data_IF_429244122947
#
_entry.id   IF_429244122947
#
_cell.length_a   1.000
_cell.length_b   1.000
_cell.length_c   1.000
_cell.angle_alpha   90.00
_cell.angle_beta   90.00
_cell.angle_gamma   90.00
#
_symmetry.space_group_name_H-M   'P 1'
#
loop_
_entity.id
_entity.type
_entity.pdbx_description
1 polymer ?
#
# COMPACT_ATOMS: atom_id res chain seq x y z
N UNK A 1 -0.01 -11.23 -36.62
CA UNK A 1 -0.48 -10.27 -35.96
C UNK A 1 0.76 -8.93 -35.25
N UNK A 2 0.42 -7.84 -34.95
CA UNK A 2 0.91 -6.56 -34.42
C UNK A 2 0.71 -6.58 -32.67
N UNK A 3 1.71 -6.91 -31.97
CA UNK A 3 2.02 -6.64 -30.29
C UNK A 3 0.84 -5.04 -30.07
N UNK A 4 -0.58 -5.69 -29.29
CA UNK A 4 -0.78 -4.39 -28.87
C UNK A 4 0.42 -3.85 -27.56
N UNK A 5 -0.49 -2.18 -27.98
CA UNK A 5 0.11 -1.28 -26.53
C UNK A 5 0.03 -1.55 -25.55
N UNK A 6 1.64 -2.20 -24.60
CA UNK A 6 1.70 -2.33 -23.11
C UNK A 6 1.30 -1.11 -22.84
N UNK A 7 0.51 -0.86 -21.36
CA UNK A 7 0.00 -0.09 -20.28
C UNK A 7 1.53 0.23 -19.95
N UNK A 8 2.02 1.39 -19.43
CA UNK A 8 3.00 2.19 -19.02
C UNK A 8 2.81 2.77 -17.59
N UNK A 9 2.60 2.30 -16.47
CA UNK A 9 2.14 3.10 -15.53
C UNK A 9 3.66 3.51 -14.83
N UNK A 10 4.61 2.76 -15.00
CA UNK A 10 5.65 3.58 -14.45
C UNK A 10 5.80 5.11 -14.74
N UNK A 11 5.56 5.62 -16.05
CA UNK A 11 5.34 6.83 -15.91
C UNK A 11 4.68 7.84 -15.15
N UNK A 12 4.34 7.21 -14.18
CA UNK A 12 4.03 7.83 -12.62
C UNK A 12 4.85 8.81 -11.36
N UNK A 13 6.52 8.01 -12.07
CA UNK A 13 6.98 8.73 -11.11
C UNK A 13 8.95 8.04 -11.75
N UNK A 14 9.95 9.23 -11.55
CA UNK A 14 10.79 9.58 -11.88
C UNK A 14 11.70 7.76 -11.36
N UNK A 15 11.48 7.41 -10.10
CA UNK A 15 11.94 5.92 -9.39
C UNK A 15 11.41 4.87 -10.19
N UNK A 16 10.76 4.80 -10.45
CA UNK A 16 9.91 3.75 -11.77
C UNK A 16 10.61 3.26 -12.79
N UNK A 17 11.28 4.54 -13.18
CA UNK A 17 11.30 4.74 -14.47
C UNK A 17 13.24 4.28 -14.46
N UNK A 18 13.47 3.39 -15.45
CA UNK A 18 14.85 3.24 -15.92
C UNK A 18 15.78 4.26 -15.23
N UNK A 19 16.84 4.96 -15.21
CA UNK A 19 17.10 6.07 -15.27
C UNK A 19 18.13 6.39 -16.80
N UNK A 20 18.23 7.28 -17.35
CA UNK A 20 18.54 8.22 -18.21
C UNK A 20 19.40 8.21 -18.65
N UNK A 21 20.94 8.16 -19.23
CA UNK A 21 22.41 8.56 -19.22
C UNK A 21 22.83 9.94 -19.26
N UNK A 22 21.38 10.64 -19.84
CA UNK A 22 20.98 12.32 -19.84
C UNK A 22 20.08 12.97 -18.60
N UNK A 23 20.02 12.06 -17.43
CA UNK A 23 19.14 12.33 -16.29
C UNK A 23 20.77 12.26 -15.37
N UNK A 24 20.98 11.39 -15.36
CA UNK A 24 22.41 11.29 -14.85
C UNK A 24 23.04 12.43 -14.31
N UNK A 25 23.71 12.40 -16.10
CA UNK A 25 24.28 13.99 -16.60
C UNK A 25 24.10 15.18 -16.21
N UNK A 26 22.64 15.61 -16.21
CA UNK A 26 22.23 16.38 -15.21
C UNK A 26 21.98 16.83 -13.72
N UNK A 27 21.99 15.89 -13.15
CA UNK A 27 21.23 15.63 -12.09
C UNK A 27 23.16 15.99 -11.58
N UNK A 28 24.26 15.22 -11.93
CA UNK A 28 25.25 15.36 -11.28
C UNK A 28 25.91 16.74 -11.68
N UNK A 29 25.36 17.53 -13.11
CA UNK A 29 25.73 18.94 -13.25
C UNK A 29 25.29 19.33 -12.14
N UNK A 30 23.91 19.38 -11.54
CA UNK A 30 23.57 20.40 -10.26
C UNK A 30 24.19 19.66 -9.21
N UNK A 31 24.52 18.52 -8.59
CA UNK A 31 25.44 18.22 -7.52
C UNK A 31 27.27 18.82 -7.55
N UNK A 32 27.40 19.68 -9.10
CA UNK A 32 28.68 20.45 -8.74
C UNK A 32 28.19 21.61 -8.12
N UNK A 33 27.13 22.35 -8.13
CA UNK A 33 26.88 23.84 -7.94
C UNK A 33 26.89 23.17 -6.06
N UNK A 34 26.10 22.15 -4.93
CA UNK A 34 25.78 22.36 -4.05
C UNK A 34 27.23 22.74 -3.19
N UNK A 35 27.42 22.88 -2.28
CA UNK A 35 28.65 23.44 -1.10
C UNK A 35 28.97 21.83 -0.57
N UNK A 36 30.39 21.89 -0.32
CA UNK A 36 31.07 20.50 0.14
C UNK A 36 29.81 19.45 0.57
N UNK A 37 29.68 20.39 2.00
CA UNK A 37 28.99 19.18 3.28
C UNK A 37 27.62 18.51 2.55
N UNK A 38 26.49 19.67 1.80
CA UNK A 38 25.12 19.12 1.48
C UNK A 38 25.88 17.99 0.03
N UNK A 39 26.96 18.47 -1.11
CA UNK A 39 27.41 17.11 -1.87
C UNK A 39 27.94 16.27 -1.08
N UNK A 40 28.47 15.96 -0.14
CA UNK A 40 28.81 14.71 0.71
C UNK A 40 27.68 13.81 1.04
N UNK A 41 26.67 14.50 1.46
CA UNK A 41 24.91 13.58 2.15
C UNK A 41 24.05 13.24 0.53
N UNK A 42 24.36 14.68 -0.47
CA UNK A 42 23.39 14.22 -1.50
C UNK A 42 23.74 13.38 -2.54
N UNK A 43 25.34 12.58 -2.46
CA UNK A 43 26.00 12.16 -3.35
C UNK A 43 25.55 10.55 -2.98
N UNK A 44 25.61 9.73 -2.45
CA UNK A 44 25.42 8.63 -1.78
C UNK A 44 23.68 8.37 -2.55
N UNK A 45 22.85 8.91 -2.01
CA UNK A 45 21.16 8.94 -2.09
C UNK A 45 21.28 9.06 -3.77
N UNK A 46 22.38 10.30 -4.31
CA UNK A 46 21.98 10.17 -6.17
C UNK A 46 22.65 8.41 -6.84
N UNK A 47 23.47 8.08 -6.20
CA UNK A 47 24.22 6.93 -6.69
C UNK A 47 23.59 5.56 -6.42
N UNK A 48 22.52 5.20 -4.94
CA UNK A 48 21.70 4.22 -4.89
C UNK A 48 20.20 4.69 -6.00
N UNK A 49 19.54 5.70 -6.33
CA UNK A 49 19.08 6.81 -7.23
C UNK A 49 19.16 6.33 -8.69
N UNK A 50 20.72 6.15 -8.93
CA UNK A 50 21.16 5.95 -10.24
C UNK A 50 21.48 5.23 -10.59
N UNK A 51 21.70 3.69 -9.17
CA UNK A 51 22.18 2.53 -9.84
C UNK A 51 21.34 1.66 -10.78
N UNK A 52 21.78 0.86 -11.44
CA UNK A 52 20.51 0.05 -12.19
C UNK A 52 19.88 -1.08 -11.58
N UNK A 53 20.03 -0.26 -10.31
CA UNK A 53 19.06 -1.76 -9.54
C UNK A 53 17.74 -1.32 -9.91
N UNK A 54 16.72 -2.51 -9.85
CA UNK A 54 15.20 -2.91 -9.84
C UNK A 54 14.46 -1.53 -8.79
N UNK A 55 13.54 -0.84 -9.25
CA UNK A 55 12.71 -0.15 -8.67
C UNK A 55 12.44 -0.47 -7.48
N UNK A 56 11.91 -2.30 -7.26
CA UNK A 56 11.63 -2.79 -5.95
C UNK A 56 13.36 -2.69 -4.75
N UNK A 57 14.59 -2.58 -5.09
CA UNK A 57 15.37 -3.00 -4.83
C UNK A 57 16.17 -1.42 -3.91
N UNK A 58 15.60 -0.58 -4.39
CA UNK A 58 15.73 1.00 -4.60
C UNK A 58 14.86 1.48 -3.85
N UNK A 59 13.43 1.10 -3.60
CA UNK A 59 12.73 1.10 -2.33
C UNK A 59 13.05 0.54 -0.90
N UNK A 60 13.68 -0.72 -1.09
CA UNK A 60 14.05 -1.52 -0.31
C UNK A 60 15.49 -1.07 0.81
N UNK A 61 16.39 -0.54 0.04
CA UNK A 61 17.52 0.13 0.40
C UNK A 61 16.95 1.36 0.87
N UNK A 62 15.91 2.36 0.38
CA UNK A 62 15.75 3.75 1.37
C UNK A 62 14.98 3.66 2.50
N UNK A 63 13.75 1.99 2.54
CA UNK A 63 13.39 1.84 3.60
C UNK A 63 14.40 1.81 4.57
N UNK A 64 15.64 1.01 4.22
CA UNK A 64 16.32 0.13 5.24
C UNK A 64 17.08 1.41 5.56
N UNK A 65 17.53 2.48 4.79
CA UNK A 65 18.24 3.21 5.25
C UNK A 65 17.39 4.42 6.30
N UNK A 66 16.38 4.39 6.21
CA UNK A 66 15.22 4.95 6.81
C UNK A 66 15.08 4.30 8.08
N UNK A 67 14.76 3.05 8.19
CA UNK A 67 15.11 2.46 9.90
C UNK A 67 16.11 2.89 10.21
N UNK A 68 17.81 2.57 9.95
CA UNK A 68 18.92 2.48 10.31
C UNK A 68 18.81 3.79 10.82
N UNK A 69 18.67 5.27 10.12
CA UNK A 69 18.36 6.51 10.54
C UNK A 69 17.50 6.79 11.19
N UNK A 70 16.37 6.26 11.55
CA UNK A 70 15.40 6.72 12.82
C UNK A 70 15.54 5.85 13.84
N UNK A 71 16.15 4.81 14.37
CA UNK A 71 16.42 4.23 15.12
C UNK A 71 18.25 4.72 15.40
N UNK A 72 18.71 5.28 14.58
CA UNK A 72 20.10 6.15 15.12
C UNK A 72 19.67 7.14 15.53
N UNK A 73 18.47 8.36 14.83
CA UNK A 73 18.15 9.72 15.80
C UNK A 73 17.66 8.87 16.75
N UNK A 74 16.85 8.53 16.83
CA UNK A 74 16.19 7.78 18.11
C UNK A 74 17.30 7.06 19.65
N UNK A 75 18.26 6.28 19.52
CA UNK A 75 19.40 6.82 20.14
C UNK A 75 19.92 7.35 20.32
N UNK A 76 20.25 8.54 19.91
CA UNK A 76 20.88 9.86 19.92
C UNK A 76 20.08 10.91 21.25
N UNK A 77 18.99 10.73 20.50
CA UNK A 77 17.78 11.53 21.32
C UNK A 77 17.23 10.71 22.78
N UNK A 78 17.82 9.55 23.12
CA UNK A 78 17.55 9.23 24.37
C UNK A 78 16.00 8.36 24.49
N UNK A 79 15.22 8.44 22.89
CA UNK A 79 14.37 8.09 23.11
C UNK A 79 13.70 6.27 22.33
N UNK A 80 14.85 5.32 22.30
CA UNK A 80 14.67 4.06 22.14
C UNK A 80 14.34 3.00 23.23
N UNK A 81 14.84 3.16 24.55
CA UNK A 81 14.39 2.53 25.86
C UNK A 81 14.30 3.48 27.00
N UNK A 82 12.93 3.36 27.85
CA UNK A 82 13.17 4.34 29.28
C UNK A 82 14.38 3.96 30.18
N UNK A 83 14.76 5.42 30.42
CA UNK A 83 16.34 4.36 30.76
C UNK A 83 15.79 3.58 32.47
N UNK A 84 16.51 2.66 32.35
CA UNK A 84 16.44 1.66 33.43
C UNK A 84 16.99 1.92 34.62
N UNK A 85 17.00 2.94 35.08
CA UNK A 85 17.61 3.26 36.53
C UNK A 85 16.64 4.62 37.40
N UNK A 86 15.96 5.49 36.24
CA UNK A 86 15.67 6.75 36.87
C UNK A 86 14.24 6.57 37.17
N UNK A 87 13.44 5.44 37.51
CA UNK A 87 11.73 5.69 38.23
C UNK A 87 10.97 5.73 37.18
N UNK A 88 11.38 6.41 35.91
CA UNK A 88 10.24 6.45 34.60
C UNK A 88 10.04 4.67 34.41
N UNK A 89 8.42 5.04 33.92
CA UNK A 89 7.35 3.67 34.16
C UNK A 89 7.16 3.46 32.36
N UNK A 90 7.27 2.57 32.23
CA UNK A 90 5.93 2.05 30.71
C UNK A 90 5.17 2.37 30.81
N UNK A 91 4.78 3.36 30.02
CA UNK A 91 2.73 3.34 30.07
C UNK A 91 2.03 2.11 30.30
N UNK A 92 2.21 1.50 29.25
CA UNK A 92 1.90 0.35 29.16
C UNK A 92 1.67 -0.83 30.71
N UNK A 93 2.43 -0.23 31.64
CA UNK A 93 2.56 -0.73 33.06
C UNK A 93 2.19 0.32 34.23
N UNK A 94 1.41 1.16 33.90
CA UNK A 94 1.37 1.92 34.79
C UNK A 94 0.14 1.77 35.93
N UNK A 95 -0.24 0.70 35.62
CA UNK A 95 -1.76 -0.11 36.68
C UNK A 95 -0.89 -1.49 37.32
N UNK A 96 0.35 -2.05 36.62
CA UNK A 96 1.11 -2.91 37.71
C UNK A 96 2.22 -2.41 38.75
N UNK A 97 2.02 -1.19 38.95
CA UNK A 97 3.26 -0.43 39.92
C UNK A 97 2.16 0.14 41.09
N UNK A 98 2.28 -0.17 41.79
CA UNK A 98 1.47 -0.07 43.39
C UNK A 98 1.86 1.04 43.51
N UNK A 99 2.61 2.44 43.22
CA UNK A 99 2.92 3.51 43.31
C UNK A 99 3.35 4.32 42.02
N UNK A 100 2.90 4.44 41.22
CA UNK A 100 3.25 5.51 39.64
C UNK A 100 3.24 6.25 39.50
N UNK A 101 4.06 7.39 39.79
CA UNK A 101 3.97 8.82 39.80
C UNK A 101 3.15 9.12 37.74
N UNK A 102 2.20 9.94 37.88
CA UNK A 102 1.92 9.97 36.28
C UNK A 102 2.88 11.29 35.45
N UNK A 103 3.96 11.96 36.31
CA UNK A 103 5.24 12.33 35.54
C UNK A 103 6.11 11.82 35.33
N UNK A 104 6.36 10.50 35.45
CA UNK A 104 7.23 9.15 35.57
C UNK A 104 7.13 8.54 34.29
N UNK A 105 5.72 8.59 33.43
CA UNK A 105 5.14 7.86 32.13
C UNK A 105 6.15 8.29 31.04
N UNK A 106 6.22 7.05 30.36
CA UNK A 106 7.25 7.35 28.81
C UNK A 106 6.62 6.02 28.01
N UNK A 107 6.48 6.68 26.65
CA UNK A 107 6.11 5.74 25.81
C UNK A 107 7.77 6.14 24.92
N UNK A 108 8.79 5.07 25.33
CA UNK A 108 9.78 4.74 24.17
C UNK A 108 9.25 5.09 22.98
N UNK A 109 10.39 4.41 22.22
CA UNK A 109 9.91 3.82 21.18
C UNK A 109 9.95 2.45 20.79
N UNK A 110 10.51 1.93 21.27
CA UNK A 110 10.93 0.08 21.42
C UNK A 110 9.41 0.05 22.46
N UNK A 111 8.72 0.70 23.73
CA UNK A 111 8.01 0.40 24.04
C UNK A 111 6.57 1.36 23.53
N UNK A 112 6.60 1.55 22.46
CA UNK A 112 5.26 1.87 21.60
C UNK A 112 5.34 0.99 20.39
N UNK A 113 4.41 -0.13 21.01
CA UNK A 113 4.42 -1.61 19.52
C UNK A 113 3.75 -0.87 18.30
N UNK A 114 2.61 0.39 18.80
CA UNK A 114 1.76 0.96 17.76
C UNK A 114 2.77 1.92 16.84
N UNK A 115 3.94 2.42 17.25
CA UNK A 115 4.96 3.71 16.49
C UNK A 115 5.45 2.15 15.75
N UNK A 116 6.23 1.30 16.43
CA UNK A 116 6.69 0.55 15.33
C UNK A 116 5.78 -0.42 14.22
N UNK A 117 4.44 -1.02 14.20
CA UNK A 117 3.69 -1.10 13.24
C UNK A 117 3.23 -0.27 12.22
N UNK A 118 3.18 1.09 12.72
CA UNK A 118 2.52 2.51 11.98
C UNK A 118 4.21 2.72 11.29
N UNK A 119 5.37 2.31 11.48
CA UNK A 119 6.64 2.90 10.58
C UNK A 119 6.81 1.57 9.94
N UNK A 120 6.84 0.50 10.23
CA UNK A 120 6.74 -0.56 9.20
C UNK A 120 5.79 -0.78 8.09
N UNK A 121 4.82 -0.43 8.55
CA UNK A 121 3.50 0.20 7.49
C UNK A 121 3.83 0.92 6.25
N UNK A 122 4.83 2.50 6.87
CA UNK A 122 4.32 3.35 6.22
C UNK A 122 5.83 2.84 5.38
N UNK A 123 6.77 2.36 5.98
CA UNK A 123 7.82 1.80 5.23
C UNK A 123 8.33 0.91 4.15
N UNK A 124 7.14 -0.17 4.48
CA UNK A 124 6.70 -0.97 3.04
C UNK A 124 5.58 -0.76 2.20
N UNK A 125 4.84 0.56 2.46
CA UNK A 125 3.91 1.06 1.27
C UNK A 125 4.72 1.18 0.32
N UNK A 126 5.77 1.78 -0.03
CA UNK A 126 6.44 1.85 -2.00
C UNK A 126 6.59 0.34 -1.99
N UNK A 127 7.13 -0.24 -1.72
CA UNK A 127 7.43 -1.99 -2.47
C UNK A 127 5.61 -2.35 -2.76
N UNK A 128 4.67 -1.95 -2.08
CA UNK A 128 3.67 -2.12 -2.60
C UNK A 128 3.09 -1.53 -3.88
N UNK A 129 3.33 -0.36 -3.79
CA UNK A 129 3.22 0.66 -4.68
C UNK A 129 3.72 -0.04 -5.88
N UNK A 130 5.35 -0.48 -5.79
CA UNK A 130 6.28 -0.81 -6.96
C UNK A 130 5.59 -2.24 -7.34
N UNK A 131 5.12 -3.10 -6.79
CA UNK A 131 4.82 -4.24 -7.01
C UNK A 131 3.14 -4.14 -7.88
N UNK A 132 2.47 -3.04 -7.75
CA UNK A 132 0.91 -3.72 -8.46
C UNK A 132 1.83 -2.51 -10.03
N UNK A 133 2.57 -1.30 -9.58
CA UNK A 133 2.71 -1.12 -10.72
C UNK A 133 3.10 -1.64 -11.78
N UNK A 134 4.34 -2.41 -11.53
CA UNK A 134 5.03 -3.59 -12.60
C UNK A 134 4.03 -4.60 -12.78
N UNK A 135 3.25 -5.32 -12.15
CA UNK A 135 2.16 -6.05 -12.46
C UNK A 135 0.88 -5.69 -13.58
N UNK A 136 0.50 -4.25 -13.46
CA UNK A 136 -0.04 -3.71 -14.52
C UNK A 136 0.30 -3.31 -15.78
N UNK A 137 2.03 -2.91 -15.63
CA UNK A 137 2.44 -3.09 -17.13
C UNK A 137 2.44 -4.28 -17.80
N UNK A 138 2.42 -5.29 -17.41
CA UNK A 138 2.49 -6.62 -17.37
C UNK A 138 1.23 -7.14 -17.84
N UNK A 139 0.10 -6.46 -17.13
CA UNK A 139 -1.39 -7.24 -17.81
C UNK A 139 -1.58 -7.72 -19.37
N UNK A 140 -1.23 -6.57 -20.19
CA UNK A 140 -1.65 -6.22 -21.77
C UNK A 140 -1.13 -7.90 -22.26
N UNK A 141 0.92 -8.04 -21.96
CA UNK A 141 1.46 -8.40 -22.17
C UNK A 141 1.02 -10.51 -21.59
N UNK A 142 0.95 -10.10 -20.74
CA UNK A 142 0.09 -11.73 -20.04
C UNK A 142 -0.80 -11.92 -20.59
N UNK A 143 -2.16 -11.16 -21.01
CA UNK A 143 -3.26 -11.55 -21.68
C UNK A 143 -3.02 -12.19 -23.13
N UNK A 144 -1.88 -11.20 -23.73
CA UNK A 144 -1.72 -11.64 -25.03
C UNK A 144 -1.03 -12.89 -25.33
N UNK A 145 -0.15 -13.54 -24.25
CA UNK A 145 0.54 -14.90 -24.04
C UNK A 145 -0.23 -15.72 -24.15
N UNK A 146 -1.34 -15.68 -23.44
CA UNK A 146 -2.81 -16.48 -23.19
C UNK A 146 -3.65 -16.44 -23.79
N UNK A 147 -3.84 -16.11 -25.32
CA UNK A 147 -4.34 -16.18 -26.46
C UNK A 147 -5.58 -15.09 -26.69
N UNK A 148 -5.04 -14.39 -25.44
CA UNK A 148 -6.55 -13.01 -24.91
C UNK A 148 -6.77 -11.96 -26.39
N UNK A 149 -6.14 -11.88 -27.32
CA UNK A 149 -6.29 -11.50 -28.47
C UNK A 149 -6.21 -11.92 -29.25
N UNK A 150 -6.23 -13.11 -29.61
CA UNK A 150 -6.59 -14.49 -30.80
C UNK A 150 -8.13 -14.24 -31.44
N UNK A 151 -8.73 -13.83 -30.51
CA UNK A 151 -10.28 -13.48 -30.95
C UNK A 151 -10.28 -12.68 -31.53
N UNK A 152 -10.01 -10.91 -31.24
CA UNK A 152 -10.36 -10.17 -31.54
C UNK A 152 -10.11 -9.65 -32.92
N UNK A 153 -11.19 -9.15 -33.32
CA UNK A 153 -11.24 -8.57 -34.86
C UNK A 153 -10.04 -7.05 -35.04
N UNK A 154 -9.52 -6.86 -36.10
CA UNK A 154 -8.68 -5.73 -36.41
C UNK A 154 -9.37 -4.30 -35.71
N UNK A 155 -10.56 -3.81 -35.88
CA UNK A 155 -11.01 -2.90 -35.10
C UNK A 155 -11.51 -3.22 -33.67
N UNK A 156 -11.48 -4.11 -33.15
CA UNK A 156 -11.19 -4.06 -31.26
C UNK A 156 -9.71 -3.94 -31.21
N UNK A 157 -8.62 -4.49 -31.88
CA UNK A 157 -6.91 -4.08 -31.51
C UNK A 157 -7.25 -2.87 -31.51
N UNK A 158 -7.39 -2.13 -32.92
CA UNK A 158 -7.70 -0.95 -32.53
C UNK A 158 -7.87 -0.03 -31.79
N UNK A 159 -9.01 -0.34 -31.18
CA UNK A 159 -9.67 0.45 -29.99
C UNK A 159 -9.67 0.29 -29.29
N UNK A 160 -8.64 -0.73 -28.73
CA UNK A 160 -7.69 -1.26 -27.40
C UNK A 160 -6.58 -0.32 -27.70
N UNK A 161 -6.11 -0.69 -28.59
CA UNK A 161 -5.18 0.37 -28.62
C UNK A 161 -4.66 2.11 -28.03
N UNK A 162 -6.02 2.65 -28.77
CA UNK A 162 -6.57 3.63 -28.21
C UNK A 162 -6.83 3.74 -26.95
N UNK A 163 -7.17 2.71 -26.22
CA UNK A 163 -7.63 3.01 -24.82
C UNK A 163 -6.60 2.68 -24.35
N UNK A 164 -5.52 1.65 -24.46
CA UNK A 164 -4.24 1.94 -24.15
C UNK A 164 -3.74 3.23 -23.97
N UNK A 165 -3.67 3.73 -25.18
CA UNK A 165 -3.11 4.97 -25.65
C UNK A 165 -3.98 6.82 -24.38
N UNK A 166 -4.86 6.40 -24.47
CA UNK A 166 -5.80 6.97 -23.69
C UNK A 166 -5.33 7.18 -21.59
N UNK A 167 -5.34 5.55 -21.44
CA UNK A 167 -4.98 5.05 -20.24
C UNK A 167 -3.22 5.46 -19.94
N UNK A 168 -2.46 5.47 -20.76
CA UNK A 168 -1.02 6.06 -20.87
C UNK A 168 -0.95 7.42 -20.84
N UNK A 169 -1.66 8.08 -20.91
CA UNK A 169 -2.16 9.77 -20.65
C UNK A 169 -2.23 10.09 -18.93
N UNK A 170 -3.43 9.19 -18.86
CA UNK A 170 -3.44 9.19 -17.49
C UNK A 170 -2.46 9.10 -16.91
N UNK A 171 -1.65 7.80 -17.09
CA UNK A 171 -0.56 7.62 -16.12
C UNK A 171 0.89 8.98 -16.02
N UNK A 172 0.58 9.23 -17.67
CA UNK A 172 1.82 10.63 -17.62
C UNK A 172 1.25 11.37 -17.01
N UNK A 173 -0.31 11.65 -16.53
CA UNK A 173 -0.70 12.87 -16.22
C UNK A 173 -0.21 12.59 -14.68
N UNK A 174 -0.84 11.89 -13.83
CA UNK A 174 -0.06 11.69 -12.42
C UNK A 174 1.53 11.72 -12.34
N UNK A 175 2.22 11.06 -13.79
CA UNK A 175 3.62 11.49 -13.39
C UNK A 175 3.74 12.99 -13.29
N UNK A 176 3.24 14.00 -14.20
CA UNK A 176 3.74 14.94 -14.11
C UNK A 176 4.43 15.52 -12.88
N UNK A 177 5.78 16.24 -13.03
CA UNK A 177 5.99 16.80 -11.56
C UNK A 177 4.99 17.79 -10.94
N UNK A 178 4.56 18.72 -11.88
CA UNK A 178 3.47 19.90 -11.01
C UNK A 178 2.60 18.91 -10.17
N UNK A 179 1.94 17.72 -10.67
CA UNK A 179 1.03 16.67 -9.81
C UNK A 179 1.53 16.29 -8.70
N UNK A 180 2.96 15.39 -9.06
CA UNK A 180 3.41 14.79 -7.93
C UNK A 180 4.00 15.86 -6.82
N UNK A 181 4.20 17.19 -7.07
CA UNK A 181 4.47 17.90 -5.80
C UNK A 181 3.67 18.45 -5.22
N UNK A 182 2.06 18.38 -5.98
CA UNK A 182 1.17 18.98 -5.56
C UNK A 182 0.36 17.91 -4.54
N UNK A 183 0.71 16.51 -4.79
CA UNK A 183 0.26 15.30 -4.14
C UNK A 183 1.10 15.55 -2.23
N UNK A 184 2.39 15.68 -3.02
CA UNK A 184 3.87 15.65 -2.14
C UNK A 184 3.04 16.96 -1.11
N UNK A 185 2.55 18.07 -1.38
CA UNK A 185 2.31 18.76 -0.47
C UNK A 185 1.24 18.93 0.19
N UNK A 186 0.39 18.08 -0.46
CA UNK A 186 -1.21 17.65 -0.13
C UNK A 186 -0.63 17.20 1.15
N UNK A 187 0.04 15.92 0.50
CA UNK A 187 0.11 14.64 2.15
C UNK A 187 1.13 15.17 3.19
N UNK A 188 2.08 16.04 3.06
CA UNK A 188 3.11 16.71 3.37
C UNK A 188 1.65 17.36 5.15
N UNK A 189 0.76 18.59 4.29
CA UNK A 189 0.01 19.12 5.17
C UNK A 189 -0.87 17.91 6.17
N UNK A 190 -1.63 17.03 5.51
CA UNK A 190 -2.41 16.07 6.01
C UNK A 190 -1.72 15.37 7.15
N UNK A 191 -0.07 14.84 6.92
CA UNK A 191 0.52 13.79 7.98
C UNK A 191 1.05 14.97 9.09
N UNK A 192 1.40 16.47 8.40
CA UNK A 192 1.31 17.52 9.73
C UNK A 192 -0.17 17.96 10.77
N UNK A 193 -1.21 17.61 9.87
CA UNK A 193 -2.96 17.89 10.49
C UNK A 193 -2.89 16.66 11.02
N UNK A 194 -2.37 15.53 10.71
CA UNK A 194 -2.66 14.07 11.54
C UNK A 194 -1.67 13.88 12.76
N UNK A 195 -0.66 14.15 12.92
CA UNK A 195 0.39 14.47 13.99
C UNK A 195 0.17 15.77 14.65
N UNK A 196 -0.82 16.94 14.41
CA UNK A 196 -1.35 18.09 15.39
C UNK A 196 -2.48 17.05 15.52
N UNK A 197 -3.36 16.76 15.21
CA UNK A 197 -4.43 15.72 15.96
C UNK A 197 -4.07 15.01 16.62
N UNK A 198 -3.06 13.96 16.72
CA UNK A 198 -2.50 12.75 17.80
C UNK A 198 -1.90 13.72 18.72
N UNK A 199 -1.00 14.76 18.74
CA UNK A 199 -0.90 16.06 19.75
C UNK A 199 -1.71 16.08 20.69
N UNK A 200 -3.38 16.54 20.04
CA UNK A 200 -4.29 17.44 20.89
C UNK A 200 -5.28 16.16 21.04
N UNK A 201 -5.13 15.40 20.80
CA UNK A 201 -6.41 14.43 20.77
C UNK A 201 -5.95 13.24 21.19
N UNK A 202 -4.63 12.62 21.06
CA UNK A 202 -4.33 11.14 21.06
C UNK A 202 -3.32 11.34 21.90
N UNK A 203 -3.48 9.63 22.32
CA UNK A 203 -2.82 8.89 23.43
C UNK A 203 -4.08 8.28 24.52
N UNK A 204 -4.76 7.22 24.30
CA UNK A 204 -6.08 7.08 24.77
C UNK A 204 -5.78 6.27 25.92
N UNK A 205 -6.35 6.87 27.51
CA UNK A 205 -7.08 6.38 28.69
C UNK A 205 -7.19 5.03 28.90
N UNK A 206 -8.06 4.06 26.78
CA UNK A 206 -8.25 3.22 27.60
C UNK A 206 -7.62 2.13 27.65
N UNK A 207 -6.35 2.20 26.62
CA UNK A 207 -5.34 1.11 27.02
C UNK A 207 -4.45 1.44 28.37
N UNK A 208 -4.99 2.30 29.64
CA UNK A 208 -4.19 2.25 30.77
C UNK A 208 -5.52 2.75 31.74
N UNK A 209 -6.44 2.05 32.09
CA UNK A 209 -7.55 2.59 32.48
C UNK A 209 -7.40 3.50 33.90
N UNK A 210 -6.76 4.81 33.77
CA UNK A 210 -6.24 5.12 35.02
C UNK A 210 -7.54 6.08 35.60
N UNK A 211 -7.41 6.27 37.31
CA UNK A 211 -8.12 7.39 38.10
C UNK A 211 -7.53 8.84 38.14
N UNK A 212 -6.30 9.54 37.01
CA UNK A 212 -6.41 10.51 36.80
C UNK A 212 -7.30 10.94 35.49
N UNK A 213 -7.42 12.40 35.62
CA UNK A 213 -8.14 12.97 34.30
C UNK A 213 -7.25 12.70 33.24
N UNK A 214 -8.27 12.70 32.23
CA UNK A 214 -7.82 12.17 30.89
C UNK A 214 -7.08 13.62 30.28
N UNK A 215 -7.39 14.95 30.84
CA UNK A 215 -6.59 15.70 29.89
C UNK A 215 -5.10 15.76 30.82
N UNK A 216 -4.70 15.55 32.39
CA UNK A 216 -3.47 15.20 33.03
C UNK A 216 -2.94 13.88 32.25
N UNK A 217 -3.30 12.80 31.95
CA UNK A 217 -2.94 11.62 31.36
C UNK A 217 -2.18 11.82 30.20
N UNK A 218 -2.93 12.53 29.09
CA UNK A 218 -2.51 12.89 28.00
C UNK A 218 -1.12 13.82 28.03
N UNK A 219 -1.75 14.96 28.71
CA UNK A 219 0.01 15.44 28.68
C UNK A 219 1.36 14.90 29.65
N UNK A 220 0.99 14.49 30.29
CA UNK A 220 2.14 13.16 30.77
C UNK A 220 2.33 12.26 29.66
N UNK A 221 1.40 10.98 29.17
CA UNK A 221 2.01 10.56 28.18
C UNK A 221 2.39 11.13 27.18
N UNK A 222 1.89 12.13 26.45
CA UNK A 222 2.31 12.98 25.44
C UNK A 222 4.06 13.29 25.80
N UNK A 223 4.30 14.10 26.94
CA UNK A 223 5.83 14.52 27.51
C UNK A 223 6.35 13.41 27.21
N UNK A 224 6.32 11.87 27.83
CA UNK A 224 7.10 10.69 27.63
C UNK A 224 6.96 10.18 26.13
N UNK A 225 6.79 10.79 25.18
CA UNK A 225 6.36 10.43 23.82
C UNK A 225 7.40 10.74 23.04
N UNK A 226 8.07 9.26 22.06
CA UNK A 226 9.30 9.37 21.34
C UNK A 226 9.16 10.33 20.25
N UNK A 227 8.05 10.65 19.63
CA UNK A 227 7.41 11.49 18.96
C UNK A 227 7.54 13.00 19.40
N UNK A 228 7.12 13.37 20.40
CA UNK A 228 6.85 14.35 20.89
C UNK A 228 7.93 15.26 20.33
N UNK A 229 7.28 16.74 19.76
CA UNK A 229 7.89 17.92 18.95
C UNK A 229 8.59 18.86 19.95
N UNK A 230 8.34 18.89 21.50
CA UNK A 230 9.11 19.88 22.52
C UNK A 230 10.09 18.81 23.07
N UNK A 231 10.13 17.53 22.99
CA UNK A 231 11.06 17.16 24.04
C UNK A 231 12.40 16.06 22.90
N UNK A 232 11.61 15.60 21.49
CA UNK A 232 12.55 15.15 20.66
C UNK A 232 12.10 15.60 19.30
N UNK A 233 12.04 17.08 19.08
CA UNK A 233 11.82 17.71 17.64
C UNK A 233 12.50 16.82 16.55
N UNK A 234 13.67 16.55 16.66
CA UNK A 234 14.26 15.50 15.11
C UNK A 234 13.25 14.46 14.95
N UNK A 235 12.99 13.82 15.95
CA UNK A 235 11.53 12.32 16.17
C UNK A 235 10.62 12.85 15.36
N UNK A 236 10.12 13.72 15.93
CA UNK A 236 8.44 14.81 15.22
C UNK A 236 8.76 14.74 13.55
N UNK A 237 9.98 15.57 13.28
CA UNK A 237 10.13 15.81 12.18
C UNK A 237 10.70 14.44 11.06
N UNK A 238 11.37 13.64 11.48
CA UNK A 238 11.19 12.22 10.85
C UNK A 238 9.84 11.28 10.62
N UNK A 239 9.35 11.81 11.60
CA UNK A 239 7.55 10.53 11.69
C UNK A 239 7.17 11.86 10.16
N UNK A 240 7.20 12.73 10.53
CA UNK A 240 6.28 13.67 9.49
C UNK A 240 6.95 13.54 7.86
N UNK A 241 8.05 13.55 8.27
CA UNK A 241 8.52 13.37 6.60
C UNK A 241 8.34 11.80 5.81
N UNK A 242 8.48 11.19 6.92
CA UNK A 242 8.12 9.47 6.79
C UNK A 242 7.04 9.20 6.43
N UNK A 243 5.97 9.67 7.28
CA UNK A 243 4.77 9.72 6.84
C UNK A 243 3.86 10.41 5.35
N UNK A 244 4.67 11.52 5.23
CA UNK A 244 4.54 12.37 4.09
C UNK A 244 4.71 11.49 2.58
N UNK A 245 6.11 11.30 2.69
CA UNK A 245 7.06 9.84 1.96
C UNK A 245 5.56 8.46 1.50
N UNK A 246 5.04 7.98 2.93
CA UNK A 246 3.97 6.99 2.51
C UNK A 246 2.67 7.23 2.30
N UNK A 247 2.56 8.45 2.61
CA UNK A 247 1.23 8.66 1.96
C UNK A 247 1.17 9.47 0.73
N UNK A 248 2.02 9.78 0.25
CA UNK A 248 2.35 10.38 -1.13
C UNK A 248 2.38 9.01 -2.11
N UNK A 249 3.06 7.58 -1.57
CA UNK A 249 2.66 7.07 -2.51
C UNK A 249 1.94 6.12 -2.11
N UNK A 250 1.12 5.74 -1.28
CA UNK A 250 -0.39 5.59 -1.25
C UNK A 250 -1.16 6.35 -1.76
N UNK A 251 -1.37 7.85 -2.32
CA UNK A 251 -2.19 8.12 -2.81
C UNK A 251 -2.09 7.96 -4.38
N UNK A 252 -0.37 8.03 -4.69
CA UNK A 252 -0.28 7.33 -6.14
C UNK A 252 -1.11 6.15 -6.80
N UNK A 253 -0.40 5.43 -5.47
CA UNK A 253 -1.17 3.58 -5.40
C UNK A 253 -2.61 3.59 -6.01
N UNK A 254 -3.45 4.57 -5.31
CA UNK A 254 -4.90 4.52 -5.14
C UNK A 254 -5.11 4.75 -6.44
N UNK A 255 -4.74 6.47 -6.91
CA UNK A 255 -5.16 6.80 -8.58
C UNK A 255 -4.88 5.82 -9.79
N UNK A 256 -3.61 4.85 -9.57
CA UNK A 256 -3.14 3.99 -10.18
C UNK A 256 -4.19 2.96 -10.66
N UNK A 257 -4.58 2.67 -9.23
CA UNK A 257 -5.90 1.34 -9.16
C UNK A 257 -6.88 1.82 -9.68
N UNK A 258 -7.40 2.85 -9.44
CA UNK A 258 -8.59 3.32 -9.81
C UNK A 258 -8.61 3.69 -11.90
N UNK A 259 -7.46 4.30 -12.50
CA UNK A 259 -7.18 4.09 -13.99
C UNK A 259 -7.03 2.73 -14.16
N UNK A 260 -6.63 2.13 -13.53
CA UNK A 260 -6.65 0.21 -14.34
C UNK A 260 -7.82 -0.40 -14.22
N UNK A 261 -8.60 -0.21 -12.86
CA UNK A 261 -9.86 -0.61 -12.67
C UNK A 261 -10.76 -0.26 -13.63
N UNK A 262 -10.94 1.07 -14.33
CA UNK A 262 -11.37 1.70 -15.48
C UNK A 262 -10.99 1.09 -16.75
N UNK A 263 -9.77 1.47 -16.80
CA UNK A 263 -9.38 0.50 -18.33
C UNK A 263 -9.73 -1.05 -18.07
N UNK A 264 -9.99 -1.87 -17.16
CA UNK A 264 -10.06 -2.91 -17.47
C UNK A 264 -11.48 -3.12 -17.38
N UNK A 265 -12.74 -2.25 -17.35
CA UNK A 265 -13.86 -2.48 -17.46
C UNK A 265 -14.18 -2.48 -18.48
N UNK A 266 -13.24 -1.33 -19.37
CA UNK A 266 -13.82 -0.86 -20.50
C UNK A 266 -13.07 -1.84 -21.70
N UNK A 267 -11.87 -2.33 -21.10
CA UNK A 267 -11.06 -3.59 -22.24
C UNK A 267 -11.90 -4.52 -22.22
N UNK A 268 -12.50 -4.99 -21.00
CA UNK A 268 -13.57 -6.19 -21.01
C UNK A 268 -14.87 -6.33 -22.03
N UNK A 269 -14.81 -4.97 -21.93
CA UNK A 269 -16.44 -4.60 -23.05
C UNK A 269 -16.01 -4.70 -24.48
N UNK A 270 -14.58 -4.37 -24.70
CA UNK A 270 -14.00 -4.23 -25.99
C UNK A 270 -14.24 -6.32 -26.41
N UNK A 271 -13.75 -6.61 -25.17
CA UNK A 271 -13.67 -8.42 -25.25
C UNK A 271 -11.99 -8.67 -25.19
N UNK A 272 -11.67 -7.50 -24.60
CA UNK A 272 -9.81 -8.37 -23.85
C UNK A 272 -10.09 -8.07 -22.25
N UNK A 273 -9.34 -9.26 -21.37
CA UNK A 273 -9.87 -9.10 -19.94
C UNK A 273 -8.58 -10.03 -19.68
N UNK A 274 -9.39 -10.71 -18.56
CA UNK A 274 -8.44 -11.61 -17.46
C UNK A 274 -8.64 -12.93 -18.69
N UNK A 275 -7.91 -13.50 -19.13
CA UNK A 275 -8.04 -14.80 -20.41
C UNK A 275 -6.56 -15.41 -19.54
N UNK A 276 -7.27 -16.79 -18.72
CA UNK A 276 -6.52 -17.69 -18.25
C UNK A 276 -6.27 -18.73 -19.98
N UNK A 277 -4.92 -19.44 -19.93
CA UNK A 277 -4.61 -20.15 -20.75
C UNK A 277 -5.23 -21.63 -20.79
N UNK A 278 -6.48 -21.77 -21.22
CA UNK A 278 -6.97 -23.04 -21.12
C UNK A 278 -5.99 -24.37 -22.00
N UNK A 279 -5.10 -24.03 -22.87
CA UNK A 279 -4.23 -24.79 -23.69
C UNK A 279 -2.72 -25.07 -22.95
N UNK A 280 -2.28 -24.50 -22.26
CA UNK A 280 -1.27 -24.96 -21.47
C UNK A 280 -0.96 -24.06 -20.16
N UNK A 281 -0.53 -25.03 -19.22
CA UNK A 281 -0.19 -24.36 -18.02
C UNK A 281 0.86 -24.00 -17.41
N UNK A 282 1.59 -22.92 -18.17
CA UNK A 282 2.93 -22.55 -18.25
C UNK A 282 3.51 -21.91 -16.64
N UNK A 283 2.51 -22.07 -15.68
CA UNK A 283 3.10 -21.38 -14.44
C UNK A 283 2.23 -21.79 -13.05
N UNK A 284 1.56 -22.78 -13.38
CA UNK A 284 1.24 -23.84 -12.68
C UNK A 284 -0.30 -22.73 -12.30
N UNK A 285 -0.59 -21.40 -12.74
CA UNK A 285 -1.96 -20.77 -12.48
C UNK A 285 -2.39 -20.38 -14.02
N UNK A 286 -2.58 -21.44 -15.38
CA UNK A 286 -2.74 -21.03 -16.12
C UNK A 286 -2.45 -19.86 -17.25
N UNK A 287 -0.75 -19.63 -17.22
CA UNK A 287 -0.78 -18.36 -17.20
C UNK A 287 -0.97 -16.60 -16.96
N UNK A 288 -1.93 -16.77 -15.52
CA UNK A 288 -2.32 -16.06 -14.42
C UNK A 288 -1.19 -16.00 -13.49
N UNK A 289 0.43 -16.03 -13.32
CA UNK A 289 0.89 -15.71 -12.25
C UNK A 289 1.12 -14.42 -12.19
N UNK A 290 1.37 -13.65 -13.02
CA UNK A 290 1.64 -12.32 -12.84
C UNK A 290 0.21 -11.11 -12.03
N UNK A 291 -0.81 -12.14 -12.88
CA UNK A 291 -2.34 -11.42 -12.13
C UNK A 291 -2.28 -11.88 -10.43
N UNK A 292 -1.45 -13.55 -10.03
CA UNK A 292 -2.01 -13.95 -8.71
C UNK A 292 -1.21 -12.61 -8.04
N UNK A 293 0.05 -12.26 -8.60
CA UNK A 293 1.29 -11.59 -7.69
C UNK A 293 0.73 -10.13 -7.40
N UNK A 294 -0.26 -9.62 -8.09
CA UNK A 294 -0.79 -8.91 -8.18
C UNK A 294 -1.49 -8.56 -7.28
N UNK A 295 -2.95 -9.49 -7.29
CA UNK A 295 -4.11 -9.48 -6.23
C UNK A 295 -2.91 -9.52 -4.99
N UNK A 296 -1.99 -10.69 -4.69
CA UNK A 296 -1.99 -10.79 -3.62
C UNK A 296 -0.84 -9.52 -2.58
N UNK A 297 0.11 -8.94 -4.03
CA UNK A 297 0.21 -7.29 -3.66
C UNK A 297 -0.65 -6.67 -2.95
N UNK A 298 -1.49 -6.71 -3.52
CA UNK A 298 -2.75 -5.09 -3.48
C UNK A 298 -3.36 -5.99 -2.14
N UNK A 299 -3.67 -7.45 -1.85
CA UNK A 299 -4.27 -7.58 -0.51
C UNK A 299 -3.26 -7.68 1.12
N UNK A 300 -1.92 -7.86 0.14
CA UNK A 300 -1.23 -7.78 1.27
C UNK A 300 -0.88 -5.74 1.92
N UNK A 301 -1.31 -4.99 0.69
CA UNK A 301 -0.98 -3.70 0.68
C UNK A 301 -2.16 -3.47 1.87
N UNK A 302 -3.18 -3.70 1.45
CA UNK A 302 -4.81 -3.47 2.33
C UNK A 302 -4.61 -4.21 3.79
N UNK A 303 -4.00 -4.94 3.82
CA UNK A 303 -3.96 -5.70 5.33
C UNK A 303 -2.87 -5.17 6.29
N UNK A 304 -1.99 -4.69 5.48
CA UNK A 304 -0.54 -3.67 5.98
C UNK A 304 -1.40 -2.53 6.74
N UNK A 305 -2.07 -2.42 5.37
CA UNK A 305 -2.81 -0.46 6.03
C UNK A 305 -3.93 -0.62 6.90
N UNK A 306 -4.70 -1.72 7.13
CA UNK A 306 -5.43 -2.09 8.45
C UNK A 306 -4.82 -2.49 9.56
N UNK A 307 -3.66 -2.91 9.32
CA UNK A 307 -3.06 -3.18 10.68
C UNK A 307 -2.54 -1.80 11.60
N UNK A 308 -1.92 -1.10 10.45
CA UNK A 308 -1.49 0.38 11.05
C UNK A 308 -3.06 0.96 11.78
N UNK A 309 -4.31 1.10 10.59
CA UNK A 309 -4.94 2.43 11.01
C UNK A 309 -5.66 1.85 12.28
N UNK A 310 -5.76 0.23 12.62
CA UNK A 310 -6.32 -0.20 13.54
C UNK A 310 -5.38 -0.01 14.93
N UNK A 311 -4.14 0.01 14.91
CA UNK A 311 -3.26 0.29 16.02
C UNK A 311 -2.96 2.01 15.99
N UNK A 312 -2.96 2.53 14.94
CA UNK A 312 -3.65 4.26 15.35
C UNK A 312 -4.49 4.52 15.81
N UNK A 313 -6.19 3.61 15.44
CA UNK A 313 -6.97 4.38 15.97
C UNK A 313 -7.37 3.71 17.65
N UNK A 314 -6.43 2.83 18.00
CA UNK A 314 -6.58 1.87 19.40
C UNK A 314 -5.35 2.83 20.37
N UNK A 315 -3.95 2.77 20.06
CA UNK A 315 -2.83 3.41 20.61
C UNK A 315 -2.91 4.91 20.54
N UNK A 316 -2.84 5.45 19.25
CA UNK A 316 -2.61 7.24 19.06
C UNK A 316 -3.48 7.87 18.88
N UNK A 317 -4.93 7.19 18.63
CA UNK A 317 -6.37 8.59 18.51
C UNK A 317 -7.02 7.93 19.65
N UNK A 318 -8.28 9.02 19.77
CA UNK A 318 -9.14 8.27 21.03
C UNK A 318 -10.43 8.04 19.87
N UNK A 319 -10.89 7.02 20.43
CA UNK A 319 -12.32 5.95 19.69
C UNK A 319 -12.97 7.25 19.89
N UNK A 320 -13.76 8.08 18.80
CA UNK A 320 -14.77 8.26 18.57
C UNK A 320 -15.61 8.15 17.04
N UNK A 321 -16.87 8.99 17.14
CA UNK A 321 -17.74 8.20 15.72
C UNK A 321 -17.30 8.79 14.67
N UNK A 322 -16.04 9.73 14.68
CA UNK A 322 -15.91 10.28 13.39
C UNK A 322 -14.92 9.25 12.02
N UNK A 323 -14.39 8.21 13.37
CA UNK A 323 -13.44 7.24 12.87
C UNK A 323 -14.79 5.85 11.98
N UNK A 324 -15.91 6.07 12.36
CA UNK A 324 -16.65 5.29 11.57
C UNK A 324 -16.65 5.93 9.78
N UNK A 325 -16.19 7.20 9.96
CA UNK A 325 -16.57 7.80 8.52
C UNK A 325 -14.97 7.32 8.09
N UNK A 326 -14.09 7.16 8.47
CA UNK A 326 -12.63 7.36 8.07
C UNK A 326 -12.49 5.80 7.97
N UNK A 327 -13.13 4.42 8.78
CA UNK A 327 -13.56 3.12 7.80
C UNK A 327 -14.47 3.35 6.62
N UNK A 328 -15.59 3.41 6.97
CA UNK A 328 -16.63 3.77 5.76
C UNK A 328 -15.32 4.05 4.56
N UNK A 329 -14.46 5.45 4.53
CA UNK A 329 -14.03 6.03 3.40
C UNK A 329 -12.93 4.81 2.92
N UNK A 330 -12.57 3.92 3.53
CA UNK A 330 -11.66 3.05 3.19
C UNK A 330 -12.27 1.82 2.58
N UNK A 331 -13.24 1.33 2.85
CA UNK A 331 -14.09 0.74 2.98
C UNK A 331 -14.47 1.02 1.26
N UNK A 332 -14.66 2.12 0.74
CA UNK A 332 -15.35 2.49 -0.54
C UNK A 332 -13.97 2.44 -1.37
N UNK A 333 -12.98 2.71 -0.61
CA UNK A 333 -11.71 2.54 -1.58
C UNK A 333 -11.10 1.55 -1.85
N UNK A 334 -11.65 0.51 -1.17
CA UNK A 334 -11.06 -1.01 -1.10
C UNK A 334 -11.61 -1.59 -2.03
N UNK A 335 -13.69 -1.33 -2.29
CA UNK A 335 -14.08 -1.33 -2.97
C UNK A 335 -14.28 -1.37 -4.66
N UNK A 336 -13.42 -0.07 -4.75
CA UNK A 336 -13.14 0.53 -5.83
C UNK A 336 -12.42 -0.23 -6.48
N UNK A 337 -10.72 -0.45 -5.54
CA UNK A 337 -9.70 -0.35 -6.08
C UNK A 337 -9.31 -1.78 -6.10
N UNK A 338 -9.68 -2.51 -5.36
CA UNK A 338 -9.81 -4.52 -4.74
C UNK A 338 -10.80 -5.28 -5.55
N UNK A 339 -12.14 -5.01 -4.62
CA UNK A 339 -13.13 -5.94 -4.92
C UNK A 339 -14.00 -5.40 -6.72
N UNK A 340 -13.52 -4.42 -6.99
CA UNK A 340 -14.71 -3.71 -8.24
C UNK A 340 -13.92 -4.51 -9.40
N UNK A 341 -12.30 -4.13 -9.57
CA UNK A 341 -11.80 -5.18 -10.97
C UNK A 341 -11.17 -6.50 -10.64
N UNK A 342 -11.62 -7.15 -9.40
CA UNK A 342 -11.19 -8.76 -9.13
C UNK A 342 -12.74 -9.33 -9.32
N UNK A 343 -13.53 -8.40 -9.36
CA UNK A 343 -15.15 -8.93 -9.96
C UNK A 343 -15.49 -8.80 -11.43
N UNK A 344 -14.69 -7.57 -11.79
CA UNK A 344 -14.39 -7.89 -13.70
C UNK A 344 -13.21 -9.04 -13.85
N UNK A 345 -12.43 -9.66 -13.43
CA UNK A 345 -11.04 -10.20 -13.78
C UNK A 345 -12.36 -12.15 -13.43
N UNK A 346 -13.05 -11.90 -12.48
CA UNK A 346 -13.64 -13.13 -12.38
C UNK A 346 -14.78 -13.45 -12.97
N UNK A 347 -15.21 -12.69 -13.59
CA UNK A 347 -16.46 -12.74 -14.53
C UNK A 347 -15.94 -13.22 -16.23
N UNK A 348 -14.91 -12.14 -16.04
CA UNK A 348 -14.13 -12.37 -18.00
C UNK A 348 -13.65 -14.10 -17.74
N UNK A 349 -12.98 -14.33 -16.55
CA UNK A 349 -11.64 -15.49 -16.98
C UNK A 349 -12.77 -16.97 -16.56
N UNK A 350 -14.18 -16.39 -16.10
CA UNK A 350 -15.61 -17.84 -15.74
C UNK A 350 -15.85 -17.64 -17.36
N UNK A 351 -15.72 -16.85 -17.97
CA UNK A 351 -16.36 -16.79 -19.60
C UNK A 351 -15.44 -17.37 -20.18
N UNK A 352 -14.20 -17.14 -20.28
CA UNK A 352 -13.35 -17.36 -21.15
C UNK A 352 -13.37 -19.41 -21.20
N UNK A 353 -13.20 -19.65 -19.78
CA UNK A 353 -13.71 -20.83 -19.18
C UNK A 353 -14.41 -21.76 -19.74
N UNK A 354 -15.98 -20.92 -19.84
CA UNK A 354 -17.11 -21.68 -20.60
C UNK A 354 -17.12 -21.33 -21.86
N UNK A 355 -16.84 -20.72 -22.57
CA UNK A 355 -16.48 -21.04 -23.69
C UNK A 355 -15.77 -21.77 -24.33
N UNK A 356 -14.12 -21.91 -23.62
CA UNK A 356 -13.31 -23.56 -23.82
C UNK A 356 -14.08 -24.76 -23.55
N UNK A 357 -14.90 -24.66 -22.64
CA UNK A 357 -15.96 -25.99 -22.36
C UNK A 357 -16.78 -26.04 -23.89
N UNK A 358 -17.76 -24.95 -23.86
CA UNK A 358 -19.03 -24.83 -25.02
C UNK A 358 -17.86 -25.23 -26.55
N UNK A 359 -16.94 -25.23 -26.78
CA UNK A 359 -15.92 -25.55 -27.95
C UNK A 359 -15.77 -27.22 -27.30
N UNK A 360 -15.16 -27.61 -26.63
CA UNK A 360 -14.77 -29.22 -26.36
C UNK A 360 -16.47 -29.80 -26.94
N UNK A 361 -17.54 -29.53 -26.04
CA UNK A 361 -18.64 -30.22 -27.12
C UNK A 361 -18.96 -30.12 -28.46
N UNK A 362 -18.66 -29.46 -29.14
CA UNK A 362 -18.63 -28.71 -30.44
C UNK A 362 -17.21 -29.79 -31.18
N UNK A 363 -16.48 -30.07 -30.60
CA UNK A 363 -15.08 -30.87 -30.89
C UNK A 363 -15.42 -32.05 -31.36
N UNK A 364 -14.34 -32.97 -32.23
CA UNK A 364 -14.66 -34.65 -32.35
C UNK A 364 -13.89 -35.06 -31.85
N UNK A 365 -13.70 -34.90 -30.34
CA UNK A 365 -13.02 -35.78 -29.35
C UNK A 365 -14.21 -36.64 -28.58
N UNK A 366 -13.37 -37.82 -28.41
CA UNK A 366 -14.00 -38.94 -27.82
C UNK A 366 -14.48 -38.24 -26.26
N UNK A 367 -16.32 -38.62 -25.75
CA UNK A 367 -16.62 -38.63 -24.50
C UNK A 367 -15.64 -38.47 -23.55
N UNK A 368 -15.07 -39.50 -23.94
CA UNK A 368 -13.69 -39.66 -22.61
C UNK A 368 -12.73 -38.56 -22.22
N UNK A 369 -12.16 -38.13 -23.65
CA UNK A 369 -11.31 -37.25 -23.35
C UNK A 369 -11.95 -35.73 -23.29
N UNK A 370 -13.04 -35.33 -23.36
CA UNK A 370 -13.69 -34.40 -23.45
C UNK A 370 -14.06 -34.30 -22.06
N UNK A 371 -14.33 -35.26 -21.27
CA UNK A 371 -15.19 -35.13 -19.93
C UNK A 371 -13.61 -34.75 -18.56
N UNK A 372 -11.94 -35.94 -19.45
CA UNK A 372 -11.11 -35.33 -18.75
C UNK A 372 -11.22 -33.77 -18.84
N UNK A 373 -11.05 -32.93 -19.96
CA UNK A 373 -10.41 -32.30 -20.42
C UNK A 373 -11.36 -31.10 -19.53
N UNK A 374 -13.05 -31.60 -19.41
CA UNK A 374 -13.80 -30.76 -18.65
C UNK A 374 -13.69 -30.57 -17.54
N UNK A 375 -13.13 -31.78 -16.74
CA UNK A 375 -12.90 -31.70 -15.30
C UNK A 375 -11.63 -31.15 -15.00
N UNK A 376 -10.33 -31.16 -15.56
CA UNK A 376 -9.23 -30.31 -15.24
C UNK A 376 -9.31 -28.19 -15.70
N UNK A 377 -10.64 -28.24 -16.49
CA UNK A 377 -10.77 -27.15 -16.53
C UNK A 377 -11.00 -26.87 -15.43
N UNK A 378 -11.74 -27.19 -14.94
CA UNK A 378 -13.03 -26.83 -13.29
C UNK A 378 -11.99 -27.55 -12.22
N UNK A 379 -11.37 -27.68 -12.15
CA UNK A 379 -10.40 -28.31 -11.22
C UNK A 379 -9.30 -27.18 -10.47
N UNK A 380 -9.53 -26.20 -11.69
CA UNK A 380 -8.66 -25.01 -11.11
C UNK A 380 -9.54 -23.62 -10.63
N UNK A 381 -9.45 -22.46 -9.32
CA UNK A 381 -10.02 -22.11 -9.40
C UNK A 381 -9.92 -20.70 -10.57
N UNK A 382 -10.92 -20.45 -10.92
CA UNK A 382 -11.28 -19.14 -11.64
C UNK A 382 -9.71 -18.11 -11.53
N UNK A 383 -9.99 -17.42 -10.55
CA UNK A 383 -9.00 -16.66 -10.30
C UNK A 383 -7.93 -17.52 -9.27
N UNK A 384 -6.45 -16.96 -8.85
CA UNK A 384 -5.21 -17.67 -8.74
C UNK A 384 -5.29 -16.92 -7.19
N UNK A 385 -6.35 -16.41 -6.78
CA UNK A 385 -6.64 -15.95 -5.25
C UNK A 385 -8.49 -16.43 -5.20
N UNK A 386 -9.10 -17.05 -3.86
CA UNK A 386 -10.03 -16.94 -3.73
C UNK A 386 -10.73 -15.64 -3.22
N UNK A 387 -11.76 -15.27 -3.97
CA UNK A 387 -12.34 -13.61 -3.75
C UNK A 387 -12.79 -14.31 -2.16
N UNK A 388 -12.90 -15.23 -1.30
CA UNK A 388 -13.38 -16.01 -0.29
C UNK A 388 -12.38 -14.99 0.56
N UNK A 389 -11.45 -15.32 0.04
CA UNK A 389 -10.31 -15.13 1.44
C UNK A 389 -10.16 -13.48 1.31
N UNK A 390 -10.38 -13.13 0.22
CA UNK A 390 -10.58 -11.40 0.18
C UNK A 390 -11.26 -10.92 1.13
N UNK A 391 -12.35 -11.44 0.72
CA UNK A 391 -13.83 -10.97 1.71
C UNK A 391 -13.69 -11.50 2.74
N UNK A 392 -13.23 -12.14 3.40
CA UNK A 392 -12.62 -12.26 4.92
C UNK A 392 -11.64 -11.45 5.78
N UNK A 393 -10.89 -11.06 4.53
CA UNK A 393 -10.07 -9.91 5.07
C UNK A 393 -11.05 -8.89 4.82
N UNK A 394 -11.20 -8.44 4.19
CA UNK A 394 -12.32 -7.03 4.10
C UNK A 394 -13.24 -7.00 5.06
N UNK A 395 -14.11 -8.22 5.57
CA UNK A 395 -14.86 -7.90 6.43
C UNK A 395 -14.30 -7.90 7.88
N UNK A 396 -13.14 -8.75 8.00
CA UNK A 396 -12.57 -8.26 9.16
C UNK A 396 -12.12 -7.18 9.57
N UNK A 397 -11.59 -6.16 8.22
CA UNK A 397 -11.19 -4.54 8.04
C UNK A 397 -12.37 -3.79 8.83
N UNK A 398 -13.66 -4.25 8.41
CA UNK A 398 -14.98 -3.87 8.50
C UNK A 398 -14.84 -3.77 10.12
N UNK A 399 -15.20 -5.38 10.37
CA UNK A 399 -15.80 -5.30 11.91
C UNK A 399 -14.79 -5.06 13.03
N UNK A 400 -13.82 -5.39 12.83
CA UNK A 400 -12.98 -5.05 13.94
C UNK A 400 -12.54 -3.38 14.65
N UNK A 401 -12.51 -2.48 13.71
CA UNK A 401 -12.14 -0.83 14.25
C UNK A 401 -13.23 -0.66 14.37
N UNK A 402 -14.50 -0.88 13.70
CA UNK A 402 -16.05 -0.24 14.08
C UNK A 402 -16.43 -1.11 15.57
N UNK A 403 -15.80 -2.61 16.02
CA UNK A 403 -16.16 -2.95 17.50
C UNK A 403 -15.34 -1.92 18.42
N UNK A 404 -14.16 -2.30 17.67
CA UNK A 404 -13.03 -1.45 18.79
C UNK A 404 -13.69 0.39 18.84
N UNK A 405 -14.43 0.90 17.48
CA UNK A 405 -15.14 2.13 17.97
C UNK A 405 -16.31 1.91 18.97
N UNK A 406 -16.68 1.12 19.35
CA UNK A 406 -18.10 0.51 20.13
C UNK A 406 -17.76 0.90 21.40
N UNK A 407 -16.29 0.10 21.92
CA UNK A 407 -15.85 -0.49 23.27
C UNK A 407 -16.11 0.62 24.10
N UNK A 408 -15.67 2.02 23.57
CA UNK A 408 -15.64 3.64 24.89
C UNK A 408 -17.42 3.71 25.37
N UNK A 409 -18.62 3.11 24.56
CA UNK A 409 -19.73 3.28 24.91
C UNK A 409 -20.49 1.98 25.29
N UNK A 410 -19.48 0.97 25.65
CA UNK A 410 -19.91 0.00 26.69
C UNK A 410 -18.92 0.27 28.13
N UNK A 411 -17.88 0.71 28.15
CA UNK A 411 -17.13 1.41 29.45
C UNK A 411 -17.88 2.40 30.06
N UNK A 412 -18.55 3.59 29.59
CA UNK A 412 -19.40 4.52 29.70
C UNK A 412 -20.68 4.24 30.21
N UNK A 413 -20.71 3.21 30.22
CA UNK A 413 -22.47 2.90 30.57
C UNK A 413 -22.45 1.55 31.99
N UNK A 414 -21.01 2.02 32.01
CA UNK A 414 -20.92 0.54 33.74
C UNK A 414 -20.50 1.95 34.67
#
# INVERSE_FOLDING_TARGET
MDQLKALEPERIGAVFRPPSPVTIRRAARRLRGLPRPARRVVRPVLHVVYLPYTAKTKFLLISLAASIALLGLADAAGALVSPAGAGRQWALNYHLADNAEPSRVSLSLFQDPAGLIELAVVLVTPIFCCQQVRAIADFVSMNERNGGAMHLTVQQVRDLDRLVGRTNKWFAALGRRDVSAAVAVAMAGGTAGLYGFINSHGLMQSWNATALPDAVWRSEVYAGWWANRHTHPELAVALCLVGTYAFYFLAKQLAVGVIFAGYLKRSAALGFGVTPNMNFDSDGFSGLRTLRQFMLWTYGSALSHMAGLLVLFTVWLPAAPWMLFTVVGVMVVDMLVIVYPSSIGYHFALRVKQDYVRGLYESNRTPADRDAEIAKVWSSPVLPVGTRRAMTGITLYLLVPALLSLVPGLYSGL
#
